data_IF_469595729562
#
_entry.id   IF_469595729562
#
_cell.length_a   1.000
_cell.length_b   1.000
_cell.length_c   1.000
_cell.angle_alpha   90.00
_cell.angle_beta   90.00
_cell.angle_gamma   90.00
#
_symmetry.space_group_name_H-M   'P 1'
#
loop_
_entity.id
_entity.type
_entity.pdbx_description
1 polymer ?
#
# COMPACT_ATOMS: atom_id res chain seq x y z
N UNK A 1 -37.37 33.78 -50.93
CA UNK A 1 -37.10 33.58 -49.40
C UNK A 1 -36.26 32.42 -49.20
N UNK A 2 -34.77 32.29 -48.96
CA UNK A 2 -33.80 30.99 -48.60
C UNK A 2 -33.51 30.89 -47.43
N UNK A 3 -33.85 29.70 -46.78
CA UNK A 3 -34.34 29.17 -45.28
C UNK A 3 -32.37 28.88 -45.31
N UNK A 4 -31.70 29.14 -44.66
CA UNK A 4 -30.32 28.73 -44.36
C UNK A 4 -30.52 27.46 -43.24
N UNK A 5 -30.04 26.30 -43.71
CA UNK A 5 -29.65 24.92 -42.67
C UNK A 5 -29.03 25.46 -41.43
N UNK A 6 -29.63 24.82 -40.09
CA UNK A 6 -29.14 24.75 -38.73
C UNK A 6 -28.20 23.61 -38.75
N UNK A 7 -26.97 24.08 -38.62
CA UNK A 7 -25.52 23.01 -38.29
C UNK A 7 -25.66 22.53 -36.88
N UNK A 8 -26.09 21.13 -36.69
CA UNK A 8 -26.12 20.61 -35.73
C UNK A 8 -24.55 20.70 -35.11
N UNK A 9 -23.99 20.78 -33.80
CA UNK A 9 -23.07 20.32 -33.76
C UNK A 9 -22.61 18.95 -33.61
N UNK A 10 -21.67 18.49 -33.61
CA UNK A 10 -21.36 17.45 -33.53
C UNK A 10 -20.87 17.06 -32.38
N UNK A 11 -21.86 16.03 -31.46
CA UNK A 11 -21.09 15.61 -29.86
C UNK A 11 -20.04 15.25 -30.34
N UNK A 12 -18.76 15.39 -29.35
CA UNK A 12 -17.78 14.63 -29.02
C UNK A 12 -17.82 13.21 -28.76
N UNK A 13 -16.99 12.55 -29.55
CA UNK A 13 -16.78 11.27 -29.79
C UNK A 13 -16.03 10.98 -28.48
N UNK A 14 -16.12 10.83 -27.12
CA UNK A 14 -15.49 10.35 -26.39
C UNK A 14 -14.74 9.43 -26.42
N UNK A 15 -12.81 9.70 -26.39
CA UNK A 15 -12.22 8.47 -26.76
C UNK A 15 -12.11 7.18 -25.83
N UNK A 16 -12.28 5.93 -26.23
CA UNK A 16 -12.33 5.05 -24.59
C UNK A 16 -11.09 5.33 -24.37
N UNK A 17 -10.97 5.39 -23.17
CA UNK A 17 -9.39 5.17 -22.49
C UNK A 17 -8.77 3.49 -22.54
N UNK A 18 -7.61 3.77 -22.78
CA UNK A 18 -6.67 2.31 -22.69
C UNK A 18 -6.82 1.75 -21.41
N UNK A 19 -7.48 0.35 -21.35
CA UNK A 19 -7.57 -0.46 -20.42
C UNK A 19 -6.37 -0.61 -19.68
N UNK A 20 -5.39 -0.49 -18.57
CA UNK A 20 -4.33 -0.90 -18.11
C UNK A 20 -4.17 -2.45 -18.56
N UNK A 21 -3.48 -3.43 -18.98
CA UNK A 21 -2.82 -4.56 -18.56
C UNK A 21 -3.39 -5.07 -17.35
N UNK A 22 -4.28 -6.31 -17.60
CA UNK A 22 -4.57 -7.12 -16.29
C UNK A 22 -3.05 -7.37 -15.81
N UNK A 23 -3.14 -6.95 -14.17
CA UNK A 23 -1.50 -7.11 -13.61
C UNK A 23 -2.00 -9.01 -13.20
N UNK A 24 -0.44 -9.69 -13.57
CA UNK A 24 -0.28 -11.19 -13.63
C UNK A 24 0.37 -10.82 -12.49
N UNK A 25 -0.75 -12.38 -11.41
CA UNK A 25 0.00 -12.54 -10.34
C UNK A 25 1.14 -12.79 -9.97
N UNK A 26 1.67 -12.69 -8.85
CA UNK A 26 2.92 -12.55 -8.60
C UNK A 26 3.25 -14.17 -7.99
N UNK A 27 4.35 -14.95 -8.51
CA UNK A 27 4.71 -15.90 -8.04
C UNK A 27 4.73 -16.11 -6.52
N UNK A 28 4.06 -17.47 -6.12
CA UNK A 28 4.11 -17.71 -4.50
C UNK A 28 5.86 -17.48 -3.94
N UNK A 29 6.36 -17.10 -2.68
CA UNK A 29 7.93 -17.24 -2.44
C UNK A 29 8.29 -18.23 -2.04
N UNK A 30 7.57 -19.49 -1.70
CA UNK A 30 7.76 -20.67 -1.48
C UNK A 30 8.80 -21.31 -2.39
N UNK A 31 7.96 -21.27 -3.68
CA UNK A 31 8.35 -21.73 -5.13
C UNK A 31 9.62 -20.81 -5.75
N UNK A 32 9.29 -19.64 -5.94
CA UNK A 32 10.72 -18.80 -5.95
C UNK A 32 11.67 -19.06 -4.86
N UNK A 33 11.92 -19.57 -3.34
CA UNK A 33 12.85 -19.89 -2.60
C UNK A 33 13.82 -21.08 -3.11
N UNK A 34 12.28 -22.06 -3.68
CA UNK A 34 13.04 -23.35 -3.52
C UNK A 34 13.75 -23.22 -4.93
N UNK A 35 13.36 -22.67 -6.21
CA UNK A 35 14.21 -22.38 -7.33
C UNK A 35 15.37 -22.05 -7.29
N UNK A 36 15.13 -20.64 -6.10
CA UNK A 36 16.64 -20.20 -6.25
C UNK A 36 17.48 -21.10 -5.58
N UNK A 37 17.19 -22.10 -4.79
CA UNK A 37 18.28 -22.68 -4.04
C UNK A 37 18.97 -23.72 -5.15
N UNK A 38 17.88 -24.41 -5.75
CA UNK A 38 18.39 -25.17 -7.01
C UNK A 38 18.93 -24.92 -7.91
N UNK A 39 19.07 -23.66 -7.87
CA UNK A 39 20.06 -22.57 -9.51
C UNK A 39 21.33 -22.29 -8.78
N UNK A 40 21.31 -22.02 -7.64
CA UNK A 40 22.58 -21.63 -6.77
C UNK A 40 23.63 -22.67 -6.56
N UNK A 41 23.07 -24.33 -6.43
CA UNK A 41 23.73 -25.22 -6.39
C UNK A 41 23.89 -25.66 -8.00
N UNK A 42 23.18 -25.38 -9.03
CA UNK A 42 23.64 -25.75 -10.49
C UNK A 42 24.99 -24.63 -10.94
N UNK A 43 24.60 -23.44 -10.30
CA UNK A 43 25.94 -22.12 -10.67
C UNK A 43 26.91 -22.73 -9.79
N UNK A 44 27.19 -23.51 -8.78
CA UNK A 44 28.10 -24.23 -7.95
C UNK A 44 28.71 -25.08 -8.92
N UNK A 45 28.27 -26.05 -9.21
CA UNK A 45 28.61 -26.93 -9.66
C UNK A 45 29.05 -26.49 -11.16
N UNK A 46 28.12 -25.95 -12.24
CA UNK A 46 29.07 -25.50 -13.30
C UNK A 46 30.51 -24.39 -12.97
N UNK A 47 30.92 -23.99 -11.95
CA UNK A 47 31.81 -23.08 -11.39
C UNK A 47 33.01 -23.73 -11.58
N UNK A 48 32.66 -24.99 -10.31
CA UNK A 48 33.63 -26.22 -10.17
C UNK A 48 33.82 -27.01 -11.66
N UNK A 49 33.08 -27.11 -12.24
CA UNK A 49 33.76 -27.88 -13.53
C UNK A 49 34.03 -26.78 -15.07
N UNK A 50 33.76 -25.38 -14.92
CA UNK A 50 34.59 -24.91 -15.08
C UNK A 50 36.25 -24.42 -15.04
N UNK A 51 36.08 -24.36 -13.98
CA UNK A 51 37.73 -24.50 -13.30
C UNK A 51 38.34 -26.09 -13.79
N UNK A 52 37.65 -26.97 -13.44
CA UNK A 52 38.03 -28.24 -14.31
C UNK A 52 38.73 -28.54 -15.57
N UNK A 53 37.86 -27.94 -16.71
CA UNK A 53 38.15 -27.52 -18.00
C UNK A 53 38.81 -26.75 -18.11
N UNK A 54 39.31 -25.41 -17.61
CA UNK A 54 40.32 -24.36 -17.51
C UNK A 54 41.46 -25.27 -17.20
N UNK A 55 41.83 -26.17 -16.41
CA UNK A 55 42.82 -26.57 -15.58
C UNK A 55 43.16 -27.51 -16.51
N UNK A 56 42.33 -28.40 -17.36
CA UNK A 56 42.83 -29.77 -18.36
C UNK A 56 42.73 -28.97 -19.73
N UNK A 57 42.46 -27.87 -19.89
CA UNK A 57 42.53 -26.95 -21.29
C UNK A 57 44.90 -26.64 -20.88
N UNK A 58 44.78 -26.08 -19.92
CA UNK A 58 46.29 -25.98 -19.50
C UNK A 58 47.38 -26.84 -19.41
N UNK A 59 47.30 -27.53 -18.67
CA UNK A 59 47.52 -29.12 -18.62
C UNK A 59 47.78 -29.60 -20.08
N UNK A 60 47.22 -29.68 -21.35
CA UNK A 60 46.87 -30.63 -22.46
C UNK A 60 47.68 -28.97 -23.40
N UNK A 61 48.12 -27.95 -23.03
CA UNK A 61 48.34 -27.07 -23.97
C UNK A 61 47.45 -26.58 -25.13
N UNK A 62 46.44 -26.98 -24.83
CA UNK A 62 45.11 -26.59 -26.01
C UNK A 62 44.06 -25.69 -25.81
N UNK A 63 44.23 -24.51 -25.85
CA UNK A 63 43.01 -23.39 -25.33
C UNK A 63 41.98 -23.31 -26.82
N UNK A 64 40.99 -23.65 -26.23
CA UNK A 64 39.57 -23.22 -27.29
C UNK A 64 38.99 -22.66 -26.25
N UNK A 65 39.43 -20.99 -26.75
CA UNK A 65 38.50 -20.12 -26.59
C UNK A 65 36.73 -19.73 -26.38
N UNK A 66 36.70 -20.69 -27.89
CA UNK A 66 34.86 -20.77 -27.93
C UNK A 66 34.14 -21.26 -26.83
N UNK A 67 34.69 -22.74 -26.81
CA UNK A 67 34.30 -23.75 -25.77
C UNK A 67 33.96 -22.81 -24.43
N UNK A 68 35.10 -22.36 -23.92
CA UNK A 68 35.41 -21.12 -23.08
C UNK A 68 33.76 -20.43 -22.58
N UNK A 69 34.34 -19.46 -23.74
CA UNK A 69 32.81 -18.73 -23.82
C UNK A 69 31.32 -18.93 -23.75
N UNK A 70 31.39 -19.85 -24.57
CA UNK A 70 30.18 -21.06 -24.09
C UNK A 70 29.69 -21.48 -22.74
N UNK A 71 30.70 -21.97 -21.88
CA UNK A 71 30.54 -22.63 -20.39
C UNK A 71 30.45 -21.26 -19.88
N UNK A 72 31.16 -19.83 -19.96
CA UNK A 72 30.76 -18.65 -19.18
C UNK A 72 29.78 -17.98 -19.19
N UNK A 73 29.06 -18.32 -20.65
CA UNK A 73 28.06 -17.79 -21.06
C UNK A 73 26.98 -18.47 -20.30
N UNK A 74 26.67 -19.53 -20.22
CA UNK A 74 26.00 -20.84 -19.43
C UNK A 74 25.91 -19.79 -17.95
N UNK A 75 27.24 -19.82 -17.41
CA UNK A 75 26.89 -19.25 -15.85
C UNK A 75 26.54 -18.04 -15.82
N UNK A 76 26.67 -17.01 -16.70
CA UNK A 76 26.11 -15.36 -16.69
C UNK A 76 24.60 -15.93 -17.07
N UNK A 77 23.68 -16.37 -17.68
CA UNK A 77 22.81 -16.81 -17.73
C UNK A 77 21.87 -17.67 -16.54
N UNK A 78 22.45 -18.37 -16.24
CA UNK A 78 22.46 -18.77 -14.43
C UNK A 78 22.60 -17.65 -13.35
N UNK A 79 23.03 -16.42 -13.25
CA UNK A 79 23.27 -15.27 -12.25
C UNK A 79 22.44 -14.54 -13.09
N UNK A 80 21.73 -13.86 -14.16
CA UNK A 80 20.29 -13.27 -14.58
C UNK A 80 19.22 -13.61 -14.07
N UNK A 81 19.29 -14.92 -14.08
CA UNK A 81 17.82 -15.78 -13.52
C UNK A 81 17.81 -15.69 -12.15
N UNK A 82 18.73 -15.90 -11.30
CA UNK A 82 19.09 -15.85 -10.02
C UNK A 82 18.85 -14.32 -9.42
N UNK A 83 18.93 -13.25 -10.21
CA UNK A 83 18.99 -11.91 -10.11
C UNK A 83 17.15 -11.77 -10.36
N UNK A 84 17.18 -12.23 -11.49
CA UNK A 84 15.30 -11.89 -11.65
C UNK A 84 14.79 -12.54 -10.52
N UNK A 85 14.91 -14.01 -10.09
CA UNK A 85 14.20 -14.48 -9.21
C UNK A 85 14.28 -13.51 -7.91
N UNK A 86 15.64 -13.09 -7.49
CA UNK A 86 15.47 -12.31 -6.22
C UNK A 86 15.19 -10.94 -6.50
N UNK A 87 14.38 -10.31 -7.50
CA UNK A 87 13.86 -9.29 -7.44
C UNK A 87 12.62 -9.69 -7.39
N UNK A 88 12.22 -10.65 -8.14
CA UNK A 88 10.48 -10.95 -7.96
C UNK A 88 10.50 -11.44 -6.43
N UNK A 89 11.14 -12.28 -5.68
CA UNK A 89 11.30 -12.45 -4.21
C UNK A 89 11.20 -11.22 -3.26
N UNK A 90 11.82 -10.00 -3.77
CA UNK A 90 11.81 -9.05 -2.54
C UNK A 90 9.80 -8.37 -2.85
N UNK A 91 10.41 -8.25 -4.38
CA UNK A 91 8.26 -8.01 -4.34
C UNK A 91 7.56 -8.65 -3.99
N UNK A 92 7.37 -9.86 -3.73
CA UNK A 92 6.12 -11.04 -2.92
C UNK A 92 6.60 -10.61 -2.11
N UNK A 93 7.35 -10.77 -1.23
CA UNK A 93 7.37 -10.49 0.03
C UNK A 93 7.16 -9.01 0.39
N UNK A 94 7.49 -8.01 -0.11
CA UNK A 94 6.61 -6.44 0.05
C UNK A 94 5.47 -6.90 0.18
N UNK A 95 4.80 -6.84 -0.78
CA UNK A 95 3.33 -6.94 -1.15
C UNK A 95 2.79 -7.57 -0.36
N UNK A 96 3.15 -8.96 0.42
CA UNK A 96 1.97 -9.50 1.57
C UNK A 96 3.00 -8.47 2.65
N UNK A 97 3.48 -8.31 3.35
CA UNK A 97 4.05 -7.26 4.20
C UNK A 97 2.52 -6.07 4.20
N UNK A 98 1.80 -6.41 5.83
CA UNK A 98 0.75 -5.73 6.09
C UNK A 98 1.69 -3.88 6.06
N UNK A 99 0.75 -3.19 5.89
CA UNK A 99 1.33 -1.83 6.25
C UNK A 99 1.89 -1.39 7.38
N UNK A 100 3.15 -0.71 7.68
CA UNK A 100 3.19 -0.61 8.74
C UNK A 100 2.54 0.34 9.56
N UNK A 101 2.20 -0.60 10.47
CA UNK A 101 1.15 -0.06 11.71
C UNK A 101 1.09 1.31 12.19
N UNK A 102 -0.16 2.01 11.95
CA UNK A 102 0.03 3.77 12.11
C UNK A 102 0.61 3.44 13.83
N UNK A 103 1.34 4.73 14.10
CA UNK A 103 1.56 5.07 15.16
C UNK A 103 0.81 5.84 16.25
N UNK A 104 0.29 6.24 17.08
CA UNK A 104 -0.54 7.61 18.10
C UNK A 104 1.11 8.25 18.24
N UNK A 105 0.51 9.66 18.26
CA UNK A 105 1.74 10.67 19.10
C UNK A 105 2.57 10.33 20.25
N UNK A 106 1.60 9.08 21.25
CA UNK A 106 2.72 8.54 22.08
C UNK A 106 3.19 7.62 21.60
N UNK A 107 3.64 7.43 20.72
CA UNK A 107 4.40 6.48 19.79
C UNK A 107 3.88 4.87 19.81
N UNK A 108 2.63 4.76 20.66
CA UNK A 108 2.58 3.41 20.72
C UNK A 108 1.65 2.71 18.87
N UNK A 109 2.01 1.70 18.57
CA UNK A 109 1.25 0.92 17.82
C UNK A 109 -0.35 1.04 17.62
N UNK A 110 -1.01 1.81 16.32
CA UNK A 110 -2.42 1.47 16.13
C UNK A 110 -3.03 0.39 15.55
N UNK A 111 -3.76 -0.53 16.62
CA UNK A 111 -4.61 -1.38 15.74
C UNK A 111 -5.25 -0.75 14.54
N UNK A 112 -5.13 -1.53 13.36
CA UNK A 112 -6.19 -1.41 11.84
C UNK A 112 -7.19 -1.31 12.08
N UNK A 113 -8.19 0.20 12.13
CA UNK A 113 -9.63 0.19 12.33
C UNK A 113 -10.14 0.67 13.67
N UNK A 114 -9.48 0.94 15.13
CA UNK A 114 -9.60 1.70 16.25
C UNK A 114 -9.74 3.20 15.83
N UNK A 115 -10.23 3.90 16.72
CA UNK A 115 -10.95 5.17 17.14
C UNK A 115 -9.85 5.48 17.57
N UNK A 116 -9.98 4.68 18.83
CA UNK A 116 -8.92 5.54 19.81
C UNK A 116 -7.87 4.55 20.33
N UNK A 117 -6.46 5.31 20.82
CA UNK A 117 -5.25 4.80 20.93
C UNK A 117 -5.20 4.27 22.34
N UNK A 118 -5.49 2.22 22.51
CA UNK A 118 -5.17 1.72 23.30
C UNK A 118 -4.24 1.86 24.42
N UNK A 119 -3.41 2.49 24.21
CA UNK A 119 -2.10 2.92 25.49
C UNK A 119 -2.43 4.23 25.91
N UNK A 120 -3.12 5.44 25.26
CA UNK A 120 -3.51 6.78 25.53
C UNK A 120 -4.73 7.39 25.53
N UNK A 121 -5.64 6.37 25.08
CA UNK A 121 -7.18 6.94 24.79
C UNK A 121 -7.22 7.66 24.01
N UNK A 122 -6.39 8.64 23.19
CA UNK A 122 -6.62 9.63 22.33
C UNK A 122 -6.83 9.34 21.07
N UNK A 123 -8.04 10.06 20.18
CA UNK A 123 -8.47 9.14 19.19
C UNK A 123 -7.47 9.47 18.12
N UNK A 124 -7.36 8.40 17.17
CA UNK A 124 -6.50 8.53 16.06
C UNK A 124 -7.39 8.50 14.61
N UNK A 125 -6.60 9.55 13.83
CA UNK A 125 -7.38 10.09 12.62
C UNK A 125 -8.45 11.32 12.88
N UNK A 126 -8.74 11.62 11.77
CA UNK A 126 -9.76 13.06 11.72
C UNK A 126 -11.47 12.18 12.40
N UNK A 127 -11.31 11.81 13.11
CA UNK A 127 -12.35 11.41 13.39
C UNK A 127 -13.14 12.61 15.13
N UNK A 128 -14.26 12.85 14.87
CA UNK A 128 -15.07 14.19 14.90
C UNK A 128 -14.41 14.35 16.45
N UNK A 129 -14.08 15.81 16.88
CA UNK A 129 -13.35 15.58 18.70
C UNK A 129 -14.58 15.32 19.71
N UNK A 130 -14.31 14.64 20.49
CA UNK A 130 -14.53 14.60 21.64
C UNK A 130 -15.01 15.32 22.79
N UNK A 131 -16.49 15.91 22.97
CA UNK A 131 -16.11 16.52 23.69
C UNK A 131 -17.14 16.11 25.05
N UNK A 132 -17.16 16.99 25.99
CA UNK A 132 -17.66 15.84 27.39
C UNK A 132 -18.92 17.10 27.21
N UNK A 133 -19.77 16.47 27.94
CA UNK A 133 -21.03 17.11 27.97
C UNK A 133 -21.51 17.80 29.28
N UNK A 134 -22.18 18.80 28.63
CA UNK A 134 -22.13 20.10 29.91
C UNK A 134 -22.58 19.99 31.29
N UNK A 135 -23.84 18.94 30.83
CA UNK A 135 -24.77 18.41 32.17
C UNK A 135 -23.93 17.55 32.89
N UNK A 136 -23.11 16.22 32.11
CA UNK A 136 -22.73 15.16 33.10
C UNK A 136 -21.51 14.66 32.74
N UNK A 137 -20.77 15.78 32.08
CA UNK A 137 -19.16 15.17 31.85
C UNK A 137 -19.00 13.54 31.07
N UNK A 138 -19.81 13.10 30.34
CA UNK A 138 -19.86 12.30 29.98
C UNK A 138 -19.06 11.96 28.52
N UNK A 139 -18.20 11.77 27.79
CA UNK A 139 -17.43 11.72 26.82
C UNK A 139 -18.68 11.58 25.42
N UNK A 140 -18.84 12.66 25.03
CA UNK A 140 -19.45 12.35 23.45
C UNK A 140 -19.22 13.13 21.73
N UNK A 141 -19.57 12.14 20.68
CA UNK A 141 -18.82 13.26 20.13
C UNK A 141 -19.74 14.02 19.52
N UNK A 142 -18.51 15.13 19.12
CA UNK A 142 -18.85 16.57 18.60
C UNK A 142 -20.25 17.14 17.61
N UNK A 143 -20.80 15.54 17.14
CA UNK A 143 -21.89 15.87 16.20
C UNK A 143 -23.30 15.25 16.98
N UNK A 144 -22.87 14.46 18.30
CA UNK A 144 -23.57 13.68 19.07
C UNK A 144 -25.19 14.95 19.46
N UNK A 145 -26.19 14.59 18.75
CA UNK A 145 -27.56 15.82 18.81
C UNK A 145 -27.88 15.08 20.77
N UNK A 146 -27.88 14.44 21.30
CA UNK A 146 -27.93 13.91 22.96
C UNK A 146 -26.93 13.20 23.12
N UNK A 147 -26.37 13.30 24.73
CA UNK A 147 -25.91 12.63 25.49
C UNK A 147 -26.02 11.44 25.48
N UNK A 148 -25.60 10.10 25.52
CA UNK A 148 -26.29 8.99 25.26
C UNK A 148 -25.98 8.42 26.89
N UNK A 149 -25.24 9.18 27.81
CA UNK A 149 -25.49 9.19 29.11
C UNK A 149 -26.71 9.14 30.25
N UNK A 150 -27.04 11.19 29.83
CA UNK A 150 -27.73 11.45 31.00
C UNK A 150 -29.27 11.81 30.03
N UNK A 151 -28.96 11.82 28.45
CA UNK A 151 -30.26 11.90 27.52
C UNK A 151 -30.44 14.02 27.07
N UNK A 152 -29.33 14.83 27.66
CA UNK A 152 -29.23 16.13 27.61
C UNK A 152 -28.93 16.03 26.12
N UNK A 153 -29.53 17.14 25.59
CA UNK A 153 -29.17 17.87 23.75
C UNK A 153 -27.85 18.56 24.26
N UNK A 154 -26.96 17.39 23.18
CA UNK A 154 -25.88 18.04 22.75
C UNK A 154 -25.62 18.93 21.83
N UNK A 155 -26.16 19.81 21.93
CA UNK A 155 -26.00 20.88 20.87
C UNK A 155 -24.97 22.01 20.81
N UNK A 156 -24.07 21.99 19.52
CA UNK A 156 -22.93 23.05 19.34
C UNK A 156 -23.80 24.58 19.18
N UNK A 157 -24.56 24.92 20.05
CA UNK A 157 -25.63 26.17 19.73
C UNK A 157 -25.55 26.87 21.95
N UNK A 158 -24.37 26.88 21.99
CA UNK A 158 -24.56 27.51 23.50
C UNK A 158 -23.49 29.26 23.28
N UNK A 159 -23.12 29.78 22.16
CA UNK A 159 -23.01 30.84 21.90
C UNK A 159 -23.46 32.23 20.99
N UNK A 160 -24.86 31.95 21.49
CA UNK A 160 -25.17 33.41 20.85
C UNK A 160 -26.85 33.35 21.04
N UNK A 161 -27.41 34.87 21.77
CA UNK A 161 -28.38 35.11 22.81
C UNK A 161 -28.65 34.92 23.92
N UNK A 162 -27.99 35.40 24.79
CA UNK A 162 -28.42 36.03 26.51
C UNK A 162 -28.85 37.71 26.31
N UNK A 163 -29.93 37.86 26.03
CA UNK A 163 -30.40 39.41 26.69
C UNK A 163 -31.98 39.33 26.75
N UNK A 164 -32.35 39.79 27.22
CA UNK A 164 -34.19 39.31 27.75
C UNK A 164 -34.91 40.53 27.18
N UNK A 165 -36.16 40.63 28.31
CA UNK A 165 -37.28 41.49 28.16
C UNK A 165 -38.49 41.32 27.18
N UNK A 166 -39.93 41.00 28.01
CA UNK A 166 -41.45 41.11 27.67
C UNK A 166 -41.76 40.27 27.34
N UNK A 167 -42.32 39.49 28.20
CA UNK A 167 -43.93 40.04 28.25
C UNK A 167 -43.99 40.60 30.06
N UNK A 168 -44.62 41.47 30.40
CA UNK A 168 -45.62 41.82 31.69
C UNK A 168 -46.96 41.10 31.27
N UNK A 169 -47.39 41.26 32.66
CA UNK A 169 -48.90 40.33 32.60
C UNK A 169 -49.46 41.79 33.42
N UNK A 170 -50.47 42.16 32.89
CA UNK A 170 -51.73 42.82 32.66
C UNK A 170 -52.84 42.09 31.34
N UNK A 171 -53.92 41.83 31.84
CA UNK A 171 -54.75 41.97 33.02
C UNK A 171 -56.07 40.93 32.72
#
# INVERSE_FOLDING_TARGET
>A
MARLPRLRRAADAASPRPQAPARRPLPHPGLLRRERRALLRAREERLRDLGGLMLEMYRRDQFRQDLLVERCEELVALDERLQELDTLLAAAVSSRRPAPAARCACGAPIVGGSHFCGNCGRPVGAAPAVVACTKCGAPLAADAKFCAACGHRAGPEAAEQADPAAYGWER
#
